data_IF_788484983260
#
_entry.id   IF_788484983260
#
_cell.length_a   1.000
_cell.length_b   1.000
_cell.length_c   1.000
_cell.angle_alpha   90.00
_cell.angle_beta   90.00
_cell.angle_gamma   90.00
#
_symmetry.space_group_name_H-M   'P 1'
#
loop_
_entity.id
_entity.type
_entity.pdbx_description
1 polymer ?
#
# COMPACT_ATOMS: atom_id res chain seq x y z
N UNK A 1 13.67 31.76 6.44
CA UNK A 1 13.06 30.88 6.36
C UNK A 1 14.75 30.19 7.19
N UNK A 2 14.67 28.97 7.54
CA UNK A 2 16.29 28.69 7.54
C UNK A 2 16.79 27.91 6.59
N UNK A 3 18.10 28.23 6.62
CA UNK A 3 18.80 27.87 5.50
C UNK A 3 18.86 26.31 5.04
N UNK A 4 18.42 26.04 4.04
CA UNK A 4 18.41 24.74 3.33
C UNK A 4 20.28 24.29 3.95
N UNK A 5 20.56 23.06 4.36
CA UNK A 5 22.20 22.45 4.48
C UNK A 5 22.51 22.03 3.54
N UNK A 6 23.53 21.74 3.30
CA UNK A 6 24.22 21.45 1.93
C UNK A 6 24.24 19.75 2.26
N UNK A 7 24.11 18.99 3.62
CA UNK A 7 24.22 17.90 3.37
C UNK A 7 22.92 17.61 4.65
N UNK A 8 22.48 16.17 4.34
CA UNK A 8 21.21 15.71 5.60
C UNK A 8 21.43 14.61 5.89
N UNK A 9 20.60 14.02 6.72
CA UNK A 9 20.55 12.10 7.31
C UNK A 9 19.89 11.42 6.34
N UNK A 10 20.16 10.27 5.60
CA UNK A 10 19.17 9.72 5.19
C UNK A 10 19.23 8.17 5.01
N UNK A 11 18.37 7.56 5.33
CA UNK A 11 18.21 6.30 5.51
C UNK A 11 18.59 5.46 3.81
N UNK A 12 19.40 4.54 3.88
CA UNK A 12 20.31 4.22 2.48
C UNK A 12 20.61 2.91 2.40
N UNK A 13 20.71 2.14 1.49
CA UNK A 13 21.40 1.16 1.19
C UNK A 13 22.71 1.21 0.81
N UNK A 14 24.03 0.41 0.65
CA UNK A 14 25.30 0.70 0.28
C UNK A 14 25.59 -0.40 -1.46
N UNK A 15 24.35 -1.41 -1.38
CA UNK A 15 24.57 -2.47 -2.06
C UNK A 15 23.33 -2.96 -2.50
N UNK A 16 22.36 -3.80 -3.11
CA UNK A 16 21.34 -4.91 -3.17
C UNK A 16 21.58 -5.50 -1.66
N UNK A 17 20.53 -5.03 -0.96
CA UNK A 17 20.52 -6.06 0.93
C UNK A 17 19.46 -6.27 0.99
N UNK A 18 19.23 -7.51 2.29
CA UNK A 18 17.95 -6.77 3.35
C UNK A 18 18.06 -5.93 4.45
N UNK A 19 16.78 -5.50 4.84
CA UNK A 19 16.67 -4.36 5.74
C UNK A 19 17.69 -4.53 6.98
N UNK A 20 18.14 -5.57 7.49
CA UNK A 20 18.97 -5.49 8.66
C UNK A 20 20.57 -4.59 7.75
N UNK A 21 21.29 -4.93 6.86
CA UNK A 21 22.23 -3.89 6.27
C UNK A 21 21.97 -2.59 5.71
N UNK A 22 20.89 -1.74 6.01
CA UNK A 22 20.32 -0.78 6.05
C UNK A 22 21.43 0.56 6.76
N UNK A 23 21.19 1.59 6.10
CA UNK A 23 22.31 2.54 7.17
C UNK A 23 21.76 3.89 7.28
N UNK A 24 22.56 4.93 7.94
CA UNK A 24 21.70 6.45 7.91
C UNK A 24 23.18 6.38 7.53
N UNK A 25 23.00 7.74 6.34
CA UNK A 25 24.27 8.15 5.85
C UNK A 25 24.30 9.75 5.81
N UNK A 26 25.18 10.51 5.91
CA UNK A 26 25.13 12.03 5.39
C UNK A 26 24.94 12.32 3.91
N UNK A 27 24.23 12.32 3.19
CA UNK A 27 23.87 12.75 1.62
C UNK A 27 23.41 14.03 1.32
N UNK A 28 23.84 14.41 0.30
CA UNK A 28 24.08 15.56 -0.44
C UNK A 28 22.19 15.79 -0.65
N UNK A 29 22.02 17.31 0.29
CA UNK A 29 20.58 17.89 -0.50
C UNK A 29 19.91 17.79 -1.73
N UNK A 30 18.98 17.08 -1.98
CA UNK A 30 18.73 17.34 -2.82
C UNK A 30 17.93 18.71 -3.81
N UNK A 31 18.79 19.39 -5.26
CA UNK A 31 18.03 20.39 -5.22
C UNK A 31 16.89 20.40 -6.33
N UNK A 32 16.26 21.16 -6.58
CA UNK A 32 14.93 21.24 -7.70
C UNK A 32 15.88 21.68 -8.93
N UNK A 33 15.18 20.29 -9.61
CA UNK A 33 16.15 20.48 -11.22
C UNK A 33 15.04 20.83 -12.58
N UNK A 34 13.79 20.13 -11.88
CA UNK A 34 12.63 20.32 -12.65
C UNK A 34 11.25 21.73 -12.37
N UNK A 35 10.72 21.95 -13.40
CA UNK A 35 10.30 23.00 -13.00
C UNK A 35 8.55 22.85 -11.80
N UNK A 36 8.44 21.12 -11.95
CA UNK A 36 7.38 20.64 -11.06
C UNK A 36 7.57 20.26 -9.92
N UNK A 37 9.55 20.25 -9.82
CA UNK A 37 9.73 19.64 -8.01
C UNK A 37 8.95 20.44 -6.95
N UNK A 38 8.98 20.10 -5.80
CA UNK A 38 8.65 20.10 -4.86
C UNK A 38 9.85 20.05 -3.97
N UNK A 39 10.83 21.05 -3.11
CA UNK A 39 11.54 20.35 -2.19
C UNK A 39 10.98 20.38 -1.05
N UNK A 40 10.93 18.91 0.10
CA UNK A 40 10.04 18.86 1.35
C UNK A 40 10.96 18.62 1.94
N UNK A 41 11.28 19.62 3.37
CA UNK A 41 11.80 18.72 4.74
C UNK A 41 10.76 17.68 5.28
N UNK A 42 11.22 17.10 5.49
CA UNK A 42 10.80 15.68 5.54
C UNK A 42 10.09 15.50 7.38
N UNK A 43 9.12 15.43 7.88
CA UNK A 43 8.70 15.12 8.92
C UNK A 43 8.41 13.34 9.42
N UNK A 44 8.30 12.72 8.78
CA UNK A 44 7.36 11.42 8.72
C UNK A 44 7.54 10.39 7.40
N UNK A 45 8.31 9.52 7.30
CA UNK A 45 8.47 8.77 5.98
C UNK A 45 7.82 7.40 6.23
N UNK A 46 7.36 6.91 4.89
CA UNK A 46 6.76 5.54 5.49
C UNK A 46 7.16 4.37 4.63
N UNK A 47 7.56 3.37 5.10
CA UNK A 47 8.18 1.93 4.49
C UNK A 47 7.43 1.29 3.68
N UNK A 48 7.55 0.27 2.76
CA UNK A 48 6.77 -0.56 2.12
C UNK A 48 6.83 -1.12 1.52
N UNK A 49 6.24 -2.21 1.17
CA UNK A 49 6.84 -3.75 0.75
C UNK A 49 8.06 -3.01 -0.73
N UNK A 50 7.60 -2.60 -1.12
CA UNK A 50 8.08 -1.64 -2.39
C UNK A 50 9.80 -1.25 -2.52
N UNK A 51 9.49 -0.47 -1.04
CA UNK A 51 11.08 -0.11 -0.71
C UNK A 51 11.45 -1.36 -0.59
N UNK A 52 11.49 -2.34 0.23
CA UNK A 52 12.32 -3.80 0.16
C UNK A 52 12.45 -4.55 -1.05
N UNK A 53 11.45 -5.02 -1.58
CA UNK A 53 11.76 -5.35 -2.80
C UNK A 53 12.68 -4.87 -3.83
N UNK A 54 12.71 -3.47 -4.07
CA UNK A 54 13.57 -2.68 -4.96
C UNK A 54 15.04 -3.07 -4.20
N UNK A 55 15.11 -2.62 -2.36
CA UNK A 55 16.65 -2.92 -2.14
C UNK A 55 17.04 -4.03 -2.15
N UNK A 56 16.19 -4.87 -2.19
CA UNK A 56 16.19 -6.43 -2.29
C UNK A 56 16.82 -7.07 -3.41
N UNK A 57 16.64 -6.08 -4.71
CA UNK A 57 16.95 -6.46 -6.03
C UNK A 57 15.98 -7.10 -6.67
N UNK A 58 14.86 -7.22 -5.72
CA UNK A 58 13.73 -8.71 -6.41
C UNK A 58 12.83 -7.92 -7.37
N UNK A 59 13.17 -6.24 -7.67
CA UNK A 59 12.20 -5.92 -9.20
C UNK A 59 13.82 -5.50 -10.14
N UNK A 60 14.59 -5.79 -9.74
CA UNK A 60 15.89 -5.57 -10.99
C UNK A 60 15.57 -5.65 -12.38
N UNK A 61 15.20 -6.57 -13.04
CA UNK A 61 14.24 -6.87 -14.08
C UNK A 61 12.89 -5.87 -14.51
N UNK A 62 12.77 -5.13 -13.81
CA UNK A 62 11.58 -3.95 -14.10
C UNK A 62 12.17 -2.50 -14.04
N UNK A 63 12.82 -2.05 -12.93
CA UNK A 63 13.58 -0.72 -12.74
C UNK A 63 14.95 -0.44 -12.99
N UNK A 64 15.76 -2.10 -13.79
CA UNK A 64 17.29 -1.66 -13.82
C UNK A 64 17.88 -1.56 -12.89
N UNK A 65 19.50 -1.00 -12.87
CA UNK A 65 20.39 -1.49 -12.19
C UNK A 65 20.26 0.07 -11.10
N UNK A 66 19.94 -0.23 -9.50
CA UNK A 66 19.89 0.84 -8.81
C UNK A 66 21.85 1.20 -9.35
N UNK A 67 21.89 2.70 -8.55
CA UNK A 67 23.34 2.97 -8.43
C UNK A 67 23.10 3.36 -6.97
N UNK A 68 24.40 3.05 -5.80
CA UNK A 68 24.57 2.85 -4.31
C UNK A 68 25.71 3.97 -4.02
N UNK A 69 25.33 4.84 -3.34
CA UNK A 69 24.61 4.68 -2.12
C UNK A 69 23.36 5.12 -2.29
N UNK A 70 22.00 4.59 -2.36
CA UNK A 70 20.86 4.19 -2.45
C UNK A 70 19.86 5.06 -1.51
N UNK A 71 18.92 6.12 -1.57
CA UNK A 71 18.12 6.34 -0.64
C UNK A 71 17.26 6.22 -0.55
N UNK A 72 16.39 5.50 0.94
CA UNK A 72 15.16 4.58 0.56
C UNK A 72 14.10 5.42 0.49
N UNK A 73 12.90 5.21 0.42
CA UNK A 73 11.48 5.61 0.75
C UNK A 73 10.92 6.20 -0.46
N UNK A 74 9.73 5.28 -0.83
CA UNK A 74 9.01 5.97 -1.67
C UNK A 74 7.55 6.65 -1.37
N UNK A 75 7.26 7.17 0.01
CA UNK A 75 6.67 8.18 0.87
C UNK A 75 6.89 8.97 1.68
N UNK A 76 6.53 9.99 1.60
CA UNK A 76 6.49 10.72 3.22
C UNK A 76 5.46 12.02 3.41
N UNK A 77 5.62 12.49 4.63
CA UNK A 77 4.69 13.86 4.99
C UNK A 77 6.09 15.11 5.68
N UNK A 78 5.48 15.78 4.75
CA UNK A 78 6.68 17.41 5.73
C UNK A 78 6.04 18.95 5.39
N UNK A 79 7.60 19.42 5.07
CA UNK A 79 7.11 21.05 5.14
C UNK A 79 7.23 21.39 3.72
N UNK A 80 6.94 22.16 2.73
CA UNK A 80 7.45 22.63 1.40
C UNK A 80 8.48 24.18 2.02
N UNK A 81 9.74 23.69 1.42
CA UNK A 81 10.96 24.69 1.83
C UNK A 81 11.13 25.19 0.40
N UNK A 82 11.25 24.84 -0.88
CA UNK A 82 10.96 25.27 -2.18
C UNK A 82 10.33 24.51 -3.28
N UNK A 83 10.06 25.19 -4.33
CA UNK A 83 9.37 24.85 -5.16
C UNK A 83 9.75 25.62 -7.00
N UNK A 84 9.82 24.32 -7.33
CA UNK A 84 10.55 24.72 -8.54
C UNK A 84 9.75 25.55 -9.51
N UNK A 85 9.91 26.50 -10.85
CA UNK A 85 9.45 27.94 -11.66
C UNK A 85 7.63 27.41 -11.69
N UNK A 86 7.79 25.72 -12.23
CA UNK A 86 6.55 25.43 -13.03
C UNK A 86 5.30 25.27 -11.42
N UNK A 87 5.79 25.36 -10.45
CA UNK A 87 4.85 25.01 -9.34
C UNK A 87 3.87 25.94 -8.79
N UNK A 88 2.52 25.95 -8.82
CA UNK A 88 1.34 26.41 -8.94
C UNK A 88 0.19 26.31 -7.69
N UNK A 89 0.39 24.95 -7.42
CA UNK A 89 -0.49 24.67 -6.26
C UNK A 89 -0.04 24.70 -4.79
N UNK A 90 1.29 24.73 -4.59
CA UNK A 90 2.27 24.66 -3.23
C UNK A 90 3.15 25.88 -3.46
N UNK A 91 3.35 26.55 -2.00
CA UNK A 91 4.23 27.65 -1.49
C UNK A 91 5.50 26.92 -0.46
N UNK A 92 6.56 27.35 -0.20
CA UNK A 92 6.95 27.28 0.52
C UNK A 92 6.53 27.68 1.92
N UNK A 93 6.23 26.58 3.31
CA UNK A 93 6.19 26.43 4.67
C UNK A 93 3.86 25.83 4.54
N UNK A 94 3.54 25.53 3.24
CA UNK A 94 2.68 24.25 2.94
C UNK A 94 3.29 23.03 3.95
N UNK A 95 2.03 22.40 4.81
CA UNK A 95 2.17 21.23 4.88
C UNK A 95 1.82 20.28 3.92
N UNK A 96 2.52 19.16 4.14
CA UNK A 96 1.94 18.64 2.19
C UNK A 96 2.37 16.50 3.15
N UNK A 97 1.91 15.58 1.84
CA UNK A 97 2.56 14.29 1.66
C UNK A 97 2.45 14.16 0.36
N UNK A 98 3.37 13.38 0.11
CA UNK A 98 3.97 12.59 -1.59
C UNK A 98 4.42 11.61 -1.75
N UNK A 99 4.61 11.18 -2.94
CA UNK A 99 4.75 10.15 -3.18
C UNK A 99 6.10 9.95 -4.09
N UNK A 100 6.74 8.95 -4.98
CA UNK A 100 7.80 8.55 -5.30
C UNK A 100 7.52 7.95 -6.68
N UNK A 101 6.62 8.30 -7.79
CA UNK A 101 5.37 8.23 -8.63
C UNK A 101 5.87 8.99 -9.72
N UNK A 102 6.22 8.13 -11.32
CA UNK A 102 6.31 8.53 -12.36
C UNK A 102 4.64 8.91 -12.84
N UNK A 103 4.92 9.79 -14.02
CA UNK A 103 3.34 9.87 -14.87
C UNK A 103 3.35 8.76 -15.78
N UNK A 104 3.94 7.78 -15.38
CA UNK A 104 3.94 6.69 -17.01
C UNK A 104 2.92 5.40 -16.70
N UNK A 105 3.18 5.42 -15.37
CA UNK A 105 2.82 3.37 -15.22
C UNK A 105 2.07 3.08 -13.30
N UNK A 106 1.30 2.65 -13.38
CA UNK A 106 0.97 2.44 -11.86
C UNK A 106 2.30 1.73 -10.65
N UNK A 107 3.17 1.03 -11.87
CA UNK A 107 4.63 0.41 -10.65
C UNK A 107 5.77 1.21 -11.20
N UNK A 108 5.96 2.37 -12.07
CA UNK A 108 6.86 3.18 -12.54
C UNK A 108 7.08 4.08 -11.39
N UNK A 109 7.82 3.33 -10.14
CA UNK A 109 8.79 4.36 -9.37
C UNK A 109 9.94 4.79 -9.63
N UNK A 110 9.02 5.92 -9.24
CA UNK A 110 11.12 6.98 -9.13
C UNK A 110 12.21 6.52 -8.55
N UNK A 111 13.06 6.09 -9.45
CA UNK A 111 14.31 5.76 -8.36
C UNK A 111 14.97 5.85 -7.98
N UNK A 112 14.62 7.74 -7.82
CA UNK A 112 15.09 8.38 -6.78
C UNK A 112 14.55 9.22 -5.30
N UNK A 113 13.27 8.44 -5.53
CA UNK A 113 12.49 8.60 -4.37
C UNK A 113 12.68 9.22 -3.07
N UNK A 114 13.83 8.35 -2.54
CA UNK A 114 14.59 8.93 -1.01
C UNK A 114 13.65 9.27 -0.21
N UNK A 115 12.57 9.06 0.34
CA UNK A 115 11.83 10.06 1.00
C UNK A 115 12.04 9.78 2.49
N UNK A 116 12.70 8.61 2.82
CA UNK A 116 13.47 8.39 4.22
C UNK A 116 14.41 9.04 4.41
N UNK A 117 14.19 10.36 4.21
CA UNK A 117 15.63 11.34 4.70
C UNK A 117 15.31 12.88 5.02
N UNK A 118 15.62 13.69 6.15
CA UNK A 118 15.45 14.92 6.13
C UNK A 118 14.80 15.87 5.21
N UNK A 119 15.00 15.75 3.65
CA UNK A 119 14.63 16.05 2.55
C UNK A 119 14.88 15.70 1.34
N UNK A 120 13.62 15.53 0.56
CA UNK A 120 13.41 15.19 -0.37
C UNK A 120 12.73 15.24 -1.56
N UNK A 121 12.52 14.97 -2.77
CA UNK A 121 12.06 15.94 -4.06
C UNK A 121 10.76 15.24 -4.40
N UNK A 122 9.37 16.00 -4.43
CA UNK A 122 8.59 15.27 -4.52
C UNK A 122 7.88 16.26 -6.19
N UNK A 123 7.06 15.50 -7.16
CA UNK A 123 6.42 15.99 -8.07
C UNK A 123 5.53 17.28 -7.75
N UNK A 124 4.82 18.17 -8.18
CA UNK A 124 3.75 18.78 -7.85
C UNK A 124 2.43 17.81 -8.40
N UNK A 125 2.35 17.01 -9.26
CA UNK A 125 1.08 16.06 -9.54
C UNK A 125 0.76 15.23 -8.48
N UNK A 126 1.86 14.75 -8.02
CA UNK A 126 1.71 13.50 -6.79
C UNK A 126 1.64 14.13 -5.39
N UNK A 127 1.79 15.03 -5.04
CA UNK A 127 2.01 15.93 -3.61
C UNK A 127 0.50 16.26 -3.38
N UNK A 128 0.20 16.74 -1.80
CA UNK A 128 -0.79 16.94 -1.87
C UNK A 128 -0.38 17.83 -0.48
N UNK A 129 -2.02 18.39 0.04
CA UNK A 129 -2.05 19.44 1.59
C UNK A 129 -2.31 18.31 2.19
N UNK A 130 -1.77 18.06 3.51
CA UNK A 130 -1.89 17.70 4.77
C UNK A 130 -2.99 18.02 5.25
N UNK A 131 -4.15 17.21 5.19
CA UNK A 131 -5.57 17.77 6.23
C UNK A 131 -5.16 17.97 7.81
N UNK A 132 -5.24 19.98 8.17
CA UNK A 132 -5.00 20.11 9.18
C UNK A 132 -4.93 19.38 10.87
N UNK A 133 -6.19 18.22 10.54
CA UNK A 133 -6.00 17.73 12.27
C UNK A 133 -5.48 16.23 11.83
N UNK A 134 -4.34 16.00 11.02
CA UNK A 134 -4.01 14.99 10.69
C UNK A 134 -2.28 14.85 10.81
N UNK A 135 -1.95 14.00 11.84
CA UNK A 135 -0.30 13.95 11.83
C UNK A 135 0.56 13.46 11.10
N UNK A 136 1.21 13.89 10.57
CA UNK A 136 2.63 13.55 9.26
C UNK A 136 2.63 12.29 9.10
N UNK A 137 2.94 11.54 10.47
CA UNK A 137 2.75 9.79 10.17
C UNK A 137 1.87 8.99 9.78
N UNK A 138 0.69 9.83 9.93
CA UNK A 138 -0.74 9.17 9.39
C UNK A 138 -0.52 9.46 7.99
N UNK A 139 0.03 10.76 7.36
CA UNK A 139 -0.29 10.37 5.84
C UNK A 139 0.79 9.55 4.92
N UNK A 140 1.42 8.93 5.88
CA UNK A 140 2.57 7.77 5.12
C UNK A 140 1.43 6.32 5.22
N UNK A 141 0.78 6.56 5.19
CA UNK A 141 0.06 5.46 4.72
C UNK A 141 -1.15 5.82 3.38
N UNK A 142 -1.20 6.82 2.90
CA UNK A 142 -2.34 7.48 2.33
C UNK A 142 -2.23 7.01 0.93
N UNK A 143 -1.46 5.81 0.43
CA UNK A 143 -0.88 5.17 -1.19
C UNK A 143 -1.90 3.72 -0.69
N UNK A 144 -1.77 3.20 0.95
CA UNK A 144 -2.44 1.94 0.71
C UNK A 144 -4.35 2.17 0.64
N UNK A 145 -4.30 3.82 1.26
CA UNK A 145 -6.07 4.07 1.23
C UNK A 145 -6.43 3.95 -0.16
N UNK A 146 -5.65 4.97 -0.91
CA UNK A 146 -5.75 4.33 -2.72
C UNK A 146 -5.59 3.19 -3.10
N UNK A 147 -4.90 2.24 -3.03
CA UNK A 147 -4.73 0.94 -3.11
C UNK A 147 -5.93 0.28 -2.36
N UNK A 148 -6.50 0.36 -1.67
CA UNK A 148 -7.56 -0.37 -0.95
C UNK A 148 -8.98 0.31 -1.78
N UNK A 149 -9.06 1.40 -2.03
CA UNK A 149 -10.36 2.36 -2.66
C UNK A 149 -10.86 1.49 -3.83
N UNK A 150 -9.41 1.72 -4.75
CA UNK A 150 -9.53 1.67 -6.04
C UNK A 150 -9.74 0.14 -6.30
N UNK A 151 -9.09 -0.87 -5.62
CA UNK A 151 -9.38 -2.18 -5.41
C UNK A 151 -11.07 -2.89 -4.59
N UNK A 152 -11.49 -2.11 -4.31
CA UNK A 152 -12.80 -1.71 -3.68
C UNK A 152 -14.01 -1.97 -4.86
N UNK A 153 -13.63 -0.37 -5.68
CA UNK A 153 -14.30 -0.09 -6.53
C UNK A 153 -14.40 -0.56 -8.19
N UNK A 154 -13.22 -1.65 -8.15
CA UNK A 154 -13.33 -2.53 -9.65
C UNK A 154 -13.53 -3.74 -8.97
N UNK A 155 -13.80 -3.81 -7.51
CA UNK A 155 -14.56 -5.40 -7.17
C UNK A 155 -15.92 -5.11 -7.52
N UNK A 156 -16.50 -3.76 -6.69
CA UNK A 156 -18.09 -3.73 -7.33
C UNK A 156 -18.64 -3.42 -8.49
N UNK A 157 -17.23 -3.13 -9.60
CA UNK A 157 -17.54 -3.35 -11.08
C UNK A 157 -17.90 -4.44 -11.76
N UNK A 158 -17.06 -5.83 -11.15
CA UNK A 158 -17.21 -7.16 -10.98
C UNK A 158 -17.94 -7.43 -10.68
N UNK A 159 -18.84 -7.48 -9.03
CA UNK A 159 -20.08 -7.53 -8.85
C UNK A 159 -21.40 -6.78 -9.28
N UNK A 160 -21.48 -5.87 -10.56
CA UNK A 160 -22.35 -5.44 -11.29
C UNK A 160 -22.13 -6.32 -12.21
N UNK A 161 -21.30 -6.80 -12.86
CA UNK A 161 -21.07 -7.58 -14.10
C UNK A 161 -21.64 -8.96 -13.61
N UNK A 162 -21.86 -9.20 -12.39
CA UNK A 162 -22.44 -10.61 -12.20
C UNK A 162 -24.06 -10.09 -11.79
N UNK A 163 -24.50 -9.25 -11.61
CA UNK A 163 -26.04 -8.41 -11.51
C UNK A 163 -26.36 -8.24 -10.20
N UNK A 164 -24.96 -7.94 -9.52
CA UNK A 164 -25.46 -7.21 -8.08
C UNK A 164 -24.80 -6.39 -7.99
N UNK A 165 -26.01 -5.38 -8.18
CA UNK A 165 -26.24 -3.63 -7.92
C UNK A 165 -26.32 -3.04 -6.58
N UNK A 166 -26.84 -3.58 -5.65
CA UNK A 166 -26.78 -2.95 -4.50
C UNK A 166 -25.74 -2.83 -3.57
N UNK A 167 -24.15 -2.79 -4.04
CA UNK A 167 -23.39 -2.55 -3.15
C UNK A 167 -22.80 -3.56 -2.36
N UNK A 168 -22.53 -2.95 -1.05
CA UNK A 168 -21.97 -4.25 -0.36
C UNK A 168 -22.45 -3.79 1.58
N UNK A 169 -23.65 -3.09 0.80
CA UNK A 169 -24.71 -2.49 2.12
C UNK A 169 -25.17 -4.13 2.85
N UNK A 170 -25.12 -4.20 3.90
CA UNK A 170 -25.82 -5.92 4.50
C UNK A 170 -25.16 -6.96 3.73
N UNK A 171 -24.05 -6.82 3.14
CA UNK A 171 -23.14 -8.05 2.57
C UNK A 171 -22.49 -8.88 3.57
N UNK A 172 -21.85 -10.16 3.28
CA UNK A 172 -20.65 -10.78 3.89
C UNK A 172 -19.40 -10.68 3.22
N UNK A 173 -18.55 -9.64 3.80
CA UNK A 173 -17.20 -9.63 3.29
C UNK A 173 -16.19 -9.82 4.06
N UNK A 174 -14.86 -10.71 3.15
CA UNK A 174 -13.96 -10.86 3.81
C UNK A 174 -12.62 -10.36 3.57
N UNK A 175 -11.63 -10.19 4.54
CA UNK A 175 -10.49 -9.53 4.54
C UNK A 175 -9.37 -10.37 5.18
N UNK A 176 -8.59 -10.81 4.56
CA UNK A 176 -7.87 -11.56 5.20
C UNK A 176 -6.68 -10.01 6.18
N UNK A 177 -6.14 -10.83 7.27
CA UNK A 177 -4.94 -10.41 7.71
C UNK A 177 -5.27 -8.44 7.59
N UNK A 178 -6.10 -8.48 8.72
CA UNK A 178 -6.55 -7.09 9.33
C UNK A 178 -6.14 -6.18 9.93
N UNK A 179 -4.55 -6.39 10.41
CA UNK A 179 -3.93 -5.99 10.90
C UNK A 179 -2.53 -5.56 10.37
N UNK A 180 -2.52 -5.83 8.54
CA UNK A 180 -1.85 -4.94 7.91
C UNK A 180 -1.52 -3.20 7.18
N UNK A 181 -1.16 -2.88 7.02
CA UNK A 181 -1.31 -1.90 6.32
C UNK A 181 -2.43 -1.36 5.45
N UNK A 182 -3.20 -2.17 4.49
CA UNK A 182 -3.69 -2.29 3.67
C UNK A 182 -4.97 -3.03 3.73
N UNK A 183 -4.88 -4.21 4.89
CA UNK A 183 -6.15 -4.35 5.32
C UNK A 183 -6.52 -3.61 6.71
N UNK A 184 -6.06 -3.37 7.55
CA UNK A 184 -6.56 -2.37 8.64
C UNK A 184 -7.26 -0.63 7.61
N UNK A 185 -7.09 -0.71 6.99
CA UNK A 185 -7.60 0.34 5.95
C UNK A 185 -8.81 0.40 5.18
N UNK A 186 -8.48 -0.85 4.42
CA UNK A 186 -9.50 -1.75 3.92
C UNK A 186 -10.94 -1.98 4.79
N UNK A 187 -10.42 -2.76 5.79
CA UNK A 187 -11.81 -2.49 6.74
C UNK A 187 -12.24 -1.49 6.96
N UNK A 188 -11.63 -0.58 7.29
CA UNK A 188 -12.63 0.83 7.56
C UNK A 188 -12.96 1.58 6.64
N UNK A 189 -12.82 1.03 5.44
CA UNK A 189 -13.31 1.78 4.20
C UNK A 189 -14.58 0.87 4.15
N UNK A 190 -14.78 -0.37 3.41
CA UNK A 190 -15.53 -1.40 4.38
C UNK A 190 -16.64 -0.89 5.41
N UNK A 191 -16.72 -0.97 6.30
CA UNK A 191 -17.40 -0.66 7.13
C UNK A 191 -18.26 0.58 7.56
N UNK A 192 -17.27 1.75 7.25
CA UNK A 192 -17.10 3.50 7.39
C UNK A 192 -18.03 3.92 6.38
N UNK A 193 -17.68 3.38 4.79
CA UNK A 193 -18.18 3.95 3.76
C UNK A 193 -19.00 3.39 2.60
N UNK A 194 -18.64 1.75 2.95
CA UNK A 194 -20.00 0.98 1.85
C UNK A 194 -20.89 0.39 3.00
N UNK A 195 -20.87 0.66 4.04
CA UNK A 195 -22.10 0.08 5.28
C UNK A 195 -22.08 -1.24 5.09
N UNK A 196 -20.55 -2.34 5.00
CA UNK A 196 -20.54 -3.86 5.10
C UNK A 196 -21.34 -4.31 6.16
N UNK A 197 -22.34 -5.16 6.28
CA UNK A 197 -23.38 -6.12 7.02
C UNK A 197 -21.98 -6.96 7.96
N UNK A 198 -21.46 -7.67 7.56
CA UNK A 198 -20.77 -9.14 7.79
C UNK A 198 -18.98 -8.61 7.32
N UNK A 199 -18.27 -8.71 8.53
CA UNK A 199 -17.01 -8.44 8.01
C UNK A 199 -16.07 -9.64 9.15
N UNK A 200 -15.56 -10.36 8.30
CA UNK A 200 -14.78 -11.84 8.54
C UNK A 200 -13.12 -11.16 8.04
N UNK A 201 -12.37 -11.67 9.21
CA UNK A 201 -10.89 -11.33 8.90
C UNK A 201 -9.94 -12.59 9.34
N UNK A 202 -8.73 -12.59 9.23
CA UNK A 202 -7.82 -14.04 9.61
C UNK A 202 -6.61 -12.77 10.35
N UNK A 203 -6.02 -13.45 11.65
CA UNK A 203 -4.74 -13.05 12.39
C UNK A 203 -4.33 -13.96 12.62
N UNK A 204 -3.27 -14.15 13.68
CA UNK A 204 -2.45 -15.09 14.11
C UNK A 204 -2.97 -14.99 15.57
N UNK A 205 -2.25 -15.81 15.93
CA UNK A 205 -3.20 -16.17 17.74
C UNK A 205 -2.59 -15.23 18.37
N UNK A 206 -1.48 -14.40 18.38
CA UNK A 206 -1.11 -13.33 19.14
C UNK A 206 -1.65 -11.98 18.97
N UNK A 207 -2.36 -12.01 17.81
CA UNK A 207 -3.07 -10.79 17.16
C UNK A 207 -4.25 -10.75 17.25
N UNK A 208 -4.91 -11.83 18.25
CA UNK A 208 -5.95 -11.57 18.04
C UNK A 208 -7.04 -10.44 19.06
N UNK A 209 -6.17 -10.22 20.02
CA UNK A 209 -6.93 -9.32 21.38
C UNK A 209 -6.61 -8.15 20.05
N UNK A 210 -5.31 -7.59 19.45
CA UNK A 210 -4.91 -6.46 19.33
C UNK A 210 -6.24 -6.15 17.77
N UNK A 211 -6.90 -7.12 17.53
CA UNK A 211 -7.81 -6.50 16.58
C UNK A 211 -8.86 -5.53 16.53
N UNK A 212 -9.55 -5.70 18.55
CA UNK A 212 -10.59 -5.03 18.73
C UNK A 212 -9.53 -3.85 19.41
N UNK A 213 -8.05 -3.64 19.76
CA UNK A 213 -7.54 -2.35 20.29
C UNK A 213 -7.37 -1.76 18.78
N UNK A 214 -6.86 -2.32 17.58
CA UNK A 214 -7.02 -1.53 16.64
C UNK A 214 -7.79 -1.04 15.66
N UNK A 215 -9.17 -1.91 15.37
CA UNK A 215 -9.92 -2.18 14.60
C UNK A 215 -11.48 -2.13 15.72
N UNK A 216 -11.39 -1.32 16.89
CA UNK A 216 -12.55 -1.49 17.81
C UNK A 216 -14.04 -1.40 16.79
N UNK A 217 -14.90 -2.64 17.15
CA UNK A 217 -15.90 -2.63 16.65
C UNK A 217 -16.08 -2.59 15.04
N UNK A 218 -14.97 -2.84 14.60
CA UNK A 218 -15.58 -2.99 13.02
C UNK A 218 -15.58 -4.11 12.32
N UNK A 219 -14.45 -5.53 13.25
CA UNK A 219 -14.91 -6.97 12.75
C UNK A 219 -15.79 -7.69 14.16
N UNK A 220 -16.63 -8.34 12.76
CA UNK A 220 -17.86 -8.93 13.19
C UNK A 220 -17.81 -10.46 13.48
N UNK A 221 -15.89 -11.18 13.06
CA UNK A 221 -15.52 -12.13 13.05
C UNK A 221 -14.03 -12.38 12.93
N UNK A 222 -13.43 -13.21 14.12
CA UNK A 222 -11.90 -12.91 13.86
C UNK A 222 -11.67 -14.59 13.49
N UNK A 223 -10.99 -14.82 12.48
CA UNK A 223 -10.70 -16.60 12.35
C UNK A 223 -8.89 -16.25 12.32
N UNK A 224 -8.50 -17.14 13.77
CA UNK A 224 -7.12 -17.30 13.97
C UNK A 224 -6.46 -18.71 13.27
N UNK A 225 -5.94 -17.97 11.98
CA UNK A 225 -5.47 -18.72 10.47
C UNK A 225 -4.50 -19.90 11.35
N UNK A 226 -3.89 -19.86 12.62
CA UNK A 226 -2.95 -20.83 12.89
C UNK A 226 -3.55 -21.82 13.29
N UNK A 227 -4.84 -21.72 13.89
CA UNK A 227 -5.97 -23.30 14.46
C UNK A 227 -6.51 -24.02 13.41
N UNK A 228 -6.78 -23.44 12.54
CA UNK A 228 -7.61 -24.45 11.04
C UNK A 228 -5.91 -24.62 10.21
N UNK A 229 -6.39 -25.86 9.04
CA UNK A 229 -6.15 -26.19 8.02
C UNK A 229 -6.27 -25.10 6.77
N UNK A 230 -7.67 -25.21 7.15
CA UNK A 230 -8.39 -24.32 5.62
C UNK A 230 -9.18 -23.33 6.37
N UNK A 231 -9.35 -22.31 5.30
CA UNK A 231 -10.73 -21.38 5.93
C UNK A 231 -11.84 -21.59 5.79
N UNK A 232 -11.91 -22.95 5.30
CA UNK A 232 -13.19 -23.26 5.23
C UNK A 232 -13.80 -23.73 6.71
N UNK A 233 -12.64 -24.49 7.34
CA UNK A 233 -12.93 -24.94 8.81
C UNK A 233 -13.46 -24.11 9.80
N UNK A 234 -13.60 -23.03 9.49
CA UNK A 234 -13.78 -21.14 10.12
C UNK A 234 -14.75 -20.46 9.68
N UNK A 235 -14.94 -20.55 8.18
CA UNK A 235 -16.17 -19.80 7.61
C UNK A 235 -16.65 -20.78 6.65
N UNK A 236 -18.23 -20.68 6.69
CA UNK A 236 -18.63 -21.62 5.92
C UNK A 236 -18.81 -21.41 4.77
N UNK A 237 -18.70 -22.15 3.34
CA UNK A 237 -18.38 -22.29 2.59
C UNK A 237 -19.49 -21.56 2.06
N UNK A 238 -19.32 -20.69 0.28
CA UNK A 238 -20.30 -20.32 -0.09
C UNK A 238 -21.30 -18.75 0.63
N UNK A 239 -20.39 -18.88 1.82
CA UNK A 239 -21.09 -17.62 2.73
C UNK A 239 -21.06 -16.14 2.67
N UNK A 240 -19.73 -15.65 1.62
CA UNK A 240 -18.55 -14.62 1.36
C UNK A 240 -19.58 -13.96 -0.03
N UNK A 241 -20.31 -13.00 0.09
CA UNK A 241 -20.36 -11.70 -1.38
C UNK A 241 -18.78 -11.55 -1.69
N UNK A 242 -18.14 -10.72 -1.40
CA UNK A 242 -17.18 -9.88 -1.57
C UNK A 242 -15.71 -10.50 -0.69
N UNK A 243 -14.42 -10.43 -1.21
CA UNK A 243 -13.39 -10.75 -0.56
C UNK A 243 -12.43 -9.35 -1.22
N UNK A 244 -12.34 -8.88 0.01
CA UNK A 244 -11.08 -7.66 -0.19
C UNK A 244 -9.59 -8.39 -0.01
N UNK A 245 -8.96 -9.10 -0.81
CA UNK A 245 -7.79 -9.63 -0.57
C UNK A 245 -6.44 -9.29 -0.61
N UNK A 246 -6.00 -9.46 0.46
CA UNK A 246 -4.41 -8.91 0.42
C UNK A 246 -3.28 -10.03 0.40
N UNK A 247 -4.03 -11.31 0.37
CA UNK A 247 -2.63 -12.26 1.06
C UNK A 247 -2.30 -13.36 -0.15
N UNK A 248 -0.90 -13.45 -0.64
CA UNK A 248 -0.58 -14.20 -1.83
C UNK A 248 -1.53 -15.45 -2.39
N UNK A 249 -2.39 -16.16 -1.10
CA UNK A 249 -2.79 -17.22 -1.25
C UNK A 249 -4.49 -17.07 -1.85
N UNK A 250 -4.30 -16.47 -2.77
CA UNK A 250 -6.39 -16.25 -2.92
C UNK A 250 -7.16 -17.28 -3.58
N UNK A 251 -6.21 -17.89 -4.12
CA UNK A 251 -7.58 -19.69 -4.48
C UNK A 251 -7.88 -20.11 -3.78
N UNK A 252 -7.28 -19.65 -2.43
CA UNK A 252 -7.90 -20.57 -1.04
C UNK A 252 -9.21 -19.52 -0.67
N UNK A 253 -9.78 -18.59 -1.19
CA UNK A 253 -10.85 -17.77 -0.87
C UNK A 253 -12.05 -18.15 -1.65
N UNK A 254 -11.58 -19.14 -2.83
CA UNK A 254 -12.70 -19.55 -3.41
C UNK A 254 -13.82 -20.10 -3.12
N UNK A 255 -13.27 -21.13 -2.02
CA UNK A 255 -14.53 -21.88 -1.65
C UNK A 255 -15.30 -21.06 -0.46
N UNK A 256 -15.04 -20.06 -0.15
CA UNK A 256 -15.95 -19.37 1.02
C UNK A 256 -17.10 -18.66 0.32
N UNK A 257 -16.48 -17.94 -1.16
CA UNK A 257 -17.39 -17.36 -2.18
C UNK A 257 -18.48 -17.86 -2.22
N UNK A 258 -19.58 -16.76 -2.73
CA UNK A 258 -20.98 -17.27 -2.90
C UNK A 258 -20.96 -17.45 -4.73
N UNK A 259 -20.93 -18.72 -5.00
CA UNK A 259 -20.70 -19.42 -6.13
C UNK A 259 -20.78 -18.71 -7.41
N UNK A 260 -22.33 -18.19 -7.28
CA UNK A 260 -22.90 -17.54 -8.48
C UNK A 260 -22.60 -15.84 -8.87
N UNK A 261 -22.59 -15.54 -7.85
CA UNK A 261 -22.58 -13.79 -7.86
C UNK A 261 -20.90 -13.41 -7.17
N UNK A 262 -20.32 -13.70 -6.53
CA UNK A 262 -19.23 -13.52 -5.60
C UNK A 262 -17.72 -12.96 -6.40
N UNK A 263 -17.54 -12.27 -5.42
CA UNK A 263 -16.49 -11.22 -5.97
C UNK A 263 -14.96 -11.46 -5.37
N UNK A 264 -13.91 -12.03 -5.62
CA UNK A 264 -13.05 -11.90 -5.23
C UNK A 264 -11.72 -10.40 -5.93
N UNK A 265 -11.91 -9.14 -5.12
CA UNK A 265 -11.00 -8.44 -5.54
C UNK A 265 -9.27 -8.21 -5.05
N UNK A 266 -8.28 -8.77 -5.42
CA UNK A 266 -7.33 -8.95 -5.27
C UNK A 266 -6.05 -7.86 -5.03
N UNK A 267 -5.64 -7.66 -3.93
CA UNK A 267 -4.03 -6.95 -4.24
C UNK A 267 -2.95 -7.46 -4.38
N UNK A 268 -2.91 -8.70 -3.87
CA UNK A 268 -1.68 -10.21 -3.83
C UNK A 268 -2.50 -11.37 -4.30
N UNK A 269 -2.33 -11.15 -6.00
CA UNK A 269 -1.84 -12.50 -6.89
C UNK A 269 -1.31 -11.89 -7.95
N UNK A 270 -1.08 -13.39 -8.37
CA UNK A 270 -0.51 -13.18 -10.06
C UNK A 270 -1.64 -12.04 -10.67
N UNK A 271 -1.31 -11.42 -11.59
CA UNK A 271 -1.69 -10.30 -12.52
C UNK A 271 -2.09 -11.50 -13.68
N UNK A 272 -3.30 -10.99 -14.56
CA UNK A 272 -3.03 -11.38 -15.93
C UNK A 272 -2.28 -11.24 -16.78
N UNK A 273 -2.09 -11.26 -17.72
CA UNK A 273 -0.86 -10.98 -18.92
C UNK A 273 -1.57 -9.71 -19.39
N UNK A 274 -2.33 -9.46 -19.53
CA UNK A 274 -2.94 -7.70 -20.21
C UNK A 274 -3.08 -6.81 -18.88
N UNK A 275 -3.37 -7.07 -17.69
CA UNK A 275 -2.55 -5.91 -16.28
C UNK A 275 -1.41 -6.16 -16.62
N UNK A 276 -0.54 -7.38 -16.74
CA UNK A 276 0.93 -7.16 -16.53
C UNK A 276 1.36 -6.56 -17.85
N UNK A 277 0.74 -5.97 -18.74
CA UNK A 277 1.21 -5.04 -19.46
C UNK A 277 1.34 -3.86 -19.46
N UNK A 278 0.47 -3.47 -18.44
CA UNK A 278 0.08 -2.02 -18.30
C UNK A 278 0.85 -1.73 -17.50
N UNK A 279 0.59 -2.85 -16.14
CA UNK A 279 1.44 -2.18 -14.80
C UNK A 279 3.13 -1.93 -15.06
N UNK A 280 3.85 -2.55 -15.96
CA UNK A 280 5.35 -2.97 -16.07
C UNK A 280 5.76 -2.41 -17.61
N UNK A 281 6.80 -2.52 -17.33
CA UNK A 281 7.74 -1.68 -18.87
C UNK A 281 7.63 -3.32 -19.34
N UNK A 282 8.05 -3.39 -20.44
CA UNK A 282 8.44 -4.65 -21.30
C UNK A 282 9.16 -5.82 -21.13
N UNK A 283 8.08 -6.64 -20.15
CA UNK A 283 9.30 -7.92 -19.71
C UNK A 283 9.46 -8.84 -20.84
N UNK A 284 10.33 -9.77 -20.89
CA UNK A 284 10.98 -11.34 -21.50
C UNK A 284 9.26 -12.35 -21.71
N UNK A 285 9.47 -12.51 -22.58
CA UNK A 285 7.96 -12.98 -23.43
C UNK A 285 7.26 -14.25 -21.97
N UNK A 286 7.90 -14.52 -21.57
CA UNK A 286 7.57 -15.85 -20.76
C UNK A 286 7.06 -15.79 -19.32
N UNK A 287 7.56 -14.27 -19.03
CA UNK A 287 6.85 -13.63 -18.03
C UNK A 287 5.23 -13.45 -18.07
N UNK A 288 4.94 -13.26 -19.13
CA UNK A 288 3.27 -13.51 -19.53
C UNK A 288 2.78 -14.96 -19.30
N UNK A 289 3.41 -15.41 -20.34
CA UNK A 289 3.21 -16.99 -20.37
C UNK A 289 2.80 -17.47 -19.00
N UNK A 290 3.84 -17.37 -17.70
CA UNK A 290 3.57 -17.96 -16.46
C UNK A 290 2.53 -17.45 -15.86
N UNK A 291 2.25 -15.74 -16.00
CA UNK A 291 0.89 -14.95 -15.86
C UNK A 291 -0.45 -15.83 -16.31
N UNK A 292 -0.30 -16.30 -17.34
CA UNK A 292 -1.32 -16.97 -18.30
C UNK A 292 -1.28 -18.29 -17.68
N UNK A 293 -0.64 -19.47 -16.92
CA UNK A 293 -0.71 -20.14 -16.43
C UNK A 293 -1.40 -20.34 -14.85
N UNK A 294 -1.18 -19.27 -14.61
CA UNK A 294 -1.64 -18.79 -13.12
C UNK A 294 -3.16 -18.21 -13.33
N UNK A 295 -3.59 -17.77 -14.55
CA UNK A 295 -5.24 -17.39 -14.35
C UNK A 295 -5.38 -18.79 -14.84
N UNK A 296 -5.07 -19.40 -16.21
CA UNK A 296 -5.85 -21.09 -15.81
C UNK A 296 -6.08 -22.15 -14.48
N UNK A 297 -5.06 -21.56 -14.02
CA UNK A 297 -4.83 -22.37 -12.44
C UNK A 297 -5.78 -21.30 -11.50
N UNK A 298 -6.31 -20.38 -11.50
CA UNK A 298 -7.34 -19.75 -10.71
C UNK A 298 -8.84 -19.85 -11.01
N UNK A 299 -8.83 -20.06 -12.75
CA UNK A 299 -9.97 -20.19 -13.53
C UNK A 299 -10.10 -22.06 -12.64
N UNK A 300 -9.36 -22.87 -13.16
CA UNK A 300 -9.59 -24.71 -12.58
C UNK A 300 -9.91 -24.13 -11.21
N UNK A 301 -9.55 -23.27 -10.33
CA UNK A 301 -9.92 -23.30 -9.27
C UNK A 301 -11.11 -23.02 -8.90
N UNK A 302 -12.09 -22.06 -9.71
CA UNK A 302 -13.16 -21.51 -9.71
C UNK A 302 -13.99 -22.02 -10.83
N UNK A 303 -13.92 -23.24 -11.34
CA UNK A 303 -14.37 -23.96 -12.43
C UNK A 303 -15.77 -24.52 -11.65
N UNK A 304 -16.66 -24.02 -12.64
CA UNK A 304 -18.51 -24.97 -12.33
C UNK A 304 -18.79 -23.33 -11.37
N UNK A 305 -18.57 -22.34 -11.02
CA UNK A 305 -18.57 -20.69 -10.19
C UNK A 305 -18.93 -19.98 -11.64
N UNK A 306 -19.61 -18.95 -11.16
CA UNK A 306 -19.57 -17.42 -11.71
C UNK A 306 -18.51 -16.33 -10.99
N UNK A 307 -17.94 -17.10 -9.89
CA UNK A 307 -16.90 -16.38 -9.37
C UNK A 307 -16.20 -15.38 -10.14
N UNK A 308 -15.94 -14.11 -10.01
CA UNK A 308 -14.89 -12.48 -10.63
C UNK A 308 -14.07 -12.80 -9.76
N UNK A 309 -12.83 -12.65 -9.99
CA UNK A 309 -11.61 -12.37 -9.65
C UNK A 309 -10.55 -11.37 -10.19
N UNK A 310 -9.94 -10.75 -10.06
CA UNK A 310 -8.87 -9.92 -10.47
C UNK A 310 -8.17 -9.08 -9.55
N UNK A 311 -6.90 -9.08 -9.85
CA UNK A 311 -5.72 -7.81 -9.07
C UNK A 311 -5.98 -6.64 -9.35
N UNK A 312 -6.17 -5.40 -8.44
CA UNK A 312 -5.52 -4.11 -9.04
C UNK A 312 -4.55 -3.95 -8.47
N UNK A 313 -3.43 -3.03 -8.53
CA UNK A 313 -2.35 -2.57 -8.22
C UNK A 313 -2.90 -0.75 -8.13
N UNK A 314 -2.48 -0.12 -6.93
CA UNK A 314 -3.13 1.22 -7.30
C UNK A 314 -2.53 1.74 -7.64
N UNK A 315 -3.06 2.99 -8.05
CA UNK A 315 -2.47 3.99 -9.13
C UNK A 315 -2.21 5.35 -8.48
N UNK A 316 -1.17 5.82 -7.69
CA UNK A 316 -1.00 7.05 -7.49
C UNK A 316 -1.29 8.23 -8.08
N UNK A 317 -1.09 8.14 -9.78
CA UNK A 317 -1.13 9.08 -10.97
C UNK A 317 -2.52 9.47 -10.93
N UNK A 318 -3.28 9.46 -10.10
CA UNK A 318 -4.56 9.77 -10.25
C UNK A 318 -5.24 10.74 -9.03
N UNK A 319 -5.09 12.10 -9.29
CA UNK A 319 -4.91 13.01 -8.03
C UNK A 319 -6.84 12.73 -7.20
N UNK A 320 -7.80 12.97 -8.28
CA UNK A 320 -9.00 12.56 -7.55
C UNK A 320 -8.89 11.55 -6.23
N UNK A 321 -8.35 10.35 -6.73
CA UNK A 321 -7.98 9.65 -5.48
C UNK A 321 -7.17 9.60 -4.69
N UNK A 322 -6.34 10.30 -4.60
CA UNK A 322 -5.37 11.25 -3.60
C UNK A 322 -6.15 11.91 -2.76
N UNK A 323 -6.66 12.85 -3.71
CA UNK A 323 -7.33 14.02 -2.85
C UNK A 323 -8.71 13.39 -1.55
N UNK A 324 -9.42 12.34 -2.60
CA UNK A 324 -10.38 11.56 -1.51
C UNK A 324 -10.39 10.73 -0.35
N UNK A 325 -8.86 10.17 -0.54
CA UNK A 325 -8.12 9.48 0.65
C UNK A 325 -7.77 10.56 1.71
N UNK A 326 -7.09 11.29 1.21
CA UNK A 326 -6.85 12.87 2.23
C UNK A 326 -8.05 12.85 3.03
N UNK A 327 -9.50 13.08 2.44
CA UNK A 327 -10.89 13.64 3.23
C UNK A 327 -11.18 12.19 3.74
N UNK A 328 -10.86 10.85 3.17
CA UNK A 328 -11.33 10.22 4.42
C UNK A 328 -10.72 10.18 5.70
N UNK A 329 -9.21 10.36 5.78
CA UNK A 329 -8.20 10.66 6.83
C UNK A 329 -9.04 11.87 7.15
N UNK A 330 -9.63 13.27 6.77
CA UNK A 330 -9.55 14.42 7.21
C UNK A 330 -10.71 14.32 8.64
N UNK A 331 -11.90 13.16 7.54
CA UNK A 331 -13.43 13.10 7.86
C UNK A 331 -13.35 12.17 9.40
N UNK A 332 -12.11 11.36 9.82
CA UNK A 332 -12.02 10.17 10.31
C UNK A 332 -12.67 8.97 10.35
N UNK A 333 -13.16 8.98 9.10
CA UNK A 333 -13.87 7.84 8.27
C UNK A 333 -12.72 6.36 8.53
N UNK A 334 -11.22 7.10 8.07
CA UNK A 334 -10.28 5.76 8.39
C UNK A 334 -8.97 7.09 8.94
N UNK A 335 -8.52 5.43 9.94
CA UNK A 335 -7.52 6.17 11.22
C UNK A 335 -6.34 5.10 10.66
N UNK A 336 -4.98 5.41 10.45
CA UNK A 336 -4.46 4.29 9.93
C UNK A 336 -3.61 3.45 11.33
N UNK A 337 -3.17 2.53 11.21
CA UNK A 337 -2.48 1.83 12.02
C UNK A 337 -0.67 1.81 11.80
N UNK A 338 -0.10 3.17 12.49
CA UNK A 338 1.41 3.31 12.62
C UNK A 338 2.01 2.59 13.41
N UNK A 339 3.28 2.14 12.90
CA UNK A 339 4.47 1.78 13.95
C UNK A 339 5.75 2.73 13.24
N UNK A 340 5.38 3.44 14.56
CA UNK A 340 6.69 4.41 14.48
C UNK A 340 7.83 3.90 15.01
N UNK A 341 8.98 4.07 14.47
CA UNK A 341 10.71 4.18 14.57
C UNK A 341 11.17 5.73 14.33
N UNK A 342 12.15 6.28 15.19
CA UNK A 342 12.95 6.87 15.07
C UNK A 342 14.25 6.65 13.91
N UNK A 343 14.58 7.78 12.84
CA UNK A 343 15.43 7.35 11.86
C UNK A 343 17.01 6.82 12.51
N UNK A 344 17.32 8.03 13.73
CA UNK A 344 18.60 7.85 14.40
C UNK A 344 18.47 6.29 15.62
N UNK A 345 17.60 5.79 15.44
CA UNK A 345 17.45 4.62 15.94
C UNK A 345 17.48 3.30 14.96
N UNK A 346 18.94 3.08 14.00
CA UNK A 346 19.04 2.57 13.13
C UNK A 346 18.15 0.60 13.38
N UNK A 347 18.42 0.18 14.69
CA UNK A 347 18.54 -1.06 14.74
C UNK A 347 16.57 -1.27 14.84
N UNK A 348 16.38 -0.44 15.23
CA UNK A 348 14.26 -0.16 15.33
C UNK A 348 14.35 -0.69 13.61
N UNK A 349 15.00 0.48 12.92
CA UNK A 349 14.51 0.69 11.71
C UNK A 349 14.75 -0.57 11.13
N UNK A 350 15.72 -1.19 11.21
CA UNK A 350 16.31 -2.54 10.36
C UNK A 350 15.20 -3.80 10.97
N UNK A 351 14.77 -3.73 12.46
CA UNK A 351 14.23 -5.27 12.58
C UNK A 351 12.69 -4.44 11.99
N UNK A 352 12.00 -3.54 11.86
CA UNK A 352 10.64 -3.16 11.62
C UNK A 352 10.97 -3.50 10.10
N UNK A 353 12.33 -2.97 9.67
CA UNK A 353 11.68 -3.03 8.02
C UNK A 353 11.96 -4.36 7.48
N UNK A 354 12.54 -4.95 8.39
CA UNK A 354 12.65 -6.39 8.20
C UNK A 354 11.13 -7.37 8.02
N UNK A 355 10.50 -6.87 9.11
CA UNK A 355 9.04 -7.36 9.55
C UNK A 355 8.43 -6.69 8.29
N UNK A 356 8.27 -5.84 7.71
CA UNK A 356 7.52 -5.54 5.94
C UNK A 356 8.19 -6.45 4.75
N UNK A 357 9.70 -6.74 5.02
CA UNK A 357 10.50 -7.01 4.12
C UNK A 357 9.68 -8.71 3.83
N UNK A 358 9.77 -9.36 5.29
CA UNK A 358 8.90 -10.96 5.11
C UNK A 358 7.67 -10.91 5.39
N UNK A 359 6.70 -10.21 5.34
CA UNK A 359 5.33 -9.71 5.80
C UNK A 359 4.89 -10.47 7.14
N UNK A 360 5.75 -10.57 7.95
CA UNK A 360 5.80 -11.24 9.19
C UNK A 360 5.94 -10.23 10.64
N UNK A 361 4.79 -10.83 11.28
CA UNK A 361 4.89 -10.03 12.31
C UNK A 361 4.82 -8.35 12.91
N UNK A 362 4.61 -7.72 11.25
CA UNK A 362 4.35 -6.56 11.49
C UNK A 362 2.85 -5.81 12.36
N UNK A 363 2.19 -4.95 12.42
CA UNK A 363 0.84 -4.38 12.06
C UNK A 363 0.94 -2.87 11.61
N UNK A 364 0.16 -2.86 10.72
CA UNK A 364 -0.34 -1.84 9.92
C UNK A 364 1.22 -0.86 9.05
N UNK A 365 1.58 -0.25 9.25
CA UNK A 365 2.60 0.75 8.19
C UNK A 365 3.56 1.24 8.99
N UNK A 366 5.13 0.96 8.69
CA UNK A 366 6.01 1.27 9.22
C UNK A 366 6.35 2.65 8.89
N UNK A 367 6.43 3.84 9.80
CA UNK A 367 6.97 4.93 9.75
C UNK A 367 7.85 5.15 10.41
N UNK A 368 8.98 5.98 9.56
CA UNK A 368 10.03 6.47 9.94
C UNK A 368 9.78 7.77 10.57
N UNK A 369 9.84 8.10 12.08
CA UNK A 369 10.04 9.75 12.20
C UNK A 369 11.22 10.33 11.82
N UNK A 370 11.42 11.40 11.04
CA UNK A 370 12.92 12.02 10.66
C UNK A 370 12.64 13.13 11.50
N UNK A 371 11.75 14.27 11.65
CA UNK A 371 12.19 15.29 12.45
C UNK A 371 11.00 15.67 13.91
#
# INVERSE_FOLDING_TARGET
MAKVPDKMRSLVALKYCWPTEWEVADMPVPTIKDPDDILIKVQAAGITTGDTHLIRGATRFIVGGLKFPHKIGLEAAGIVVAVGSGVTKFKPGDAVYGFAHSHTRPMDLLADGGFASEYAISKEFVTLHKPANCAFGDMCSTANVVTAMQTIEMGLQLMRENGVVDGLQGKTVFVPGALSATGSVGIQILKNVYGVGKLITTVSTAKVPLVEQYLPGLVDQIVDYTKYKNLTDAIPAGSVDFVYNTQWGVANTFPLVKPDTGVVASIASIPSPDLLRVMLLPLPFFLYWFCGLAQWWYWFKARGTNIKHELHSGNLAVREDLERAGELYATGKVKPVNRVVDLEDIEAVRKEAQKVATGKGGIGKLVIKIA
#
